data_IF_872536717008
#
_entry.id   IF_872536717008
#
_cell.length_a   1.000
_cell.length_b   1.000
_cell.length_c   1.000
_cell.angle_alpha   90.00
_cell.angle_beta   90.00
_cell.angle_gamma   90.00
#
_symmetry.space_group_name_H-M   'P 1'
#
loop_
_entity.id
_entity.type
_entity.pdbx_description
1 polymer ?
#
# COMPACT_ATOMS: atom_id res chain seq x y z
N UNK A 1 -13.65 1.17 -4.31
CA UNK A 1 -12.61 -0.04 -3.73
C UNK A 1 -12.03 0.41 -2.39
N UNK A 2 -11.93 -0.66 -1.60
CA UNK A 2 -11.67 -1.06 -0.27
C UNK A 2 -10.63 0.20 0.47
N UNK A 3 -9.51 0.25 -0.18
CA UNK A 3 -8.15 1.15 0.24
C UNK A 3 -8.64 2.47 -0.03
N UNK A 4 -9.56 2.77 -0.88
CA UNK A 4 -9.74 4.34 -0.93
C UNK A 4 -10.48 4.83 0.44
N UNK A 5 -11.54 4.06 0.56
CA UNK A 5 -12.69 4.33 1.72
C UNK A 5 -11.89 4.16 3.15
N UNK A 6 -10.75 3.26 3.10
CA UNK A 6 -10.02 3.30 4.54
C UNK A 6 -9.03 4.19 4.54
N UNK A 7 -8.72 5.36 3.52
CA UNK A 7 -7.42 6.61 3.43
C UNK A 7 -8.46 7.20 3.44
N UNK A 8 -10.06 7.39 3.61
CA UNK A 8 -10.40 8.35 4.01
C UNK A 8 -11.15 8.46 4.99
N UNK A 9 -11.01 7.01 6.00
CA UNK A 9 -11.33 7.04 6.77
C UNK A 9 -10.49 7.93 7.75
N UNK A 10 -9.22 7.21 7.57
CA UNK A 10 -8.23 7.42 8.18
C UNK A 10 -7.94 9.04 8.44
N UNK A 11 -7.77 9.22 7.19
CA UNK A 11 -7.87 10.97 7.02
C UNK A 11 -8.68 11.74 8.24
N UNK A 12 -10.26 11.05 8.33
CA UNK A 12 -11.41 12.14 8.33
C UNK A 12 -10.94 11.82 10.23
N UNK A 13 -10.36 11.23 10.66
CA UNK A 13 -10.13 10.57 12.31
C UNK A 13 -8.86 11.28 12.67
N UNK A 14 -8.10 12.06 11.92
CA UNK A 14 -6.69 12.29 11.71
C UNK A 14 -5.77 11.27 12.51
N UNK A 15 -5.73 10.35 12.47
CA UNK A 15 -5.84 8.94 13.01
C UNK A 15 -4.20 8.30 12.57
N UNK A 16 -3.71 8.65 11.58
CA UNK A 16 -2.58 8.64 11.01
C UNK A 16 -1.62 9.77 10.81
N UNK A 17 -0.28 9.83 11.61
CA UNK A 17 0.51 11.17 11.98
C UNK A 17 1.54 11.00 10.05
N UNK A 18 1.28 9.80 9.51
CA UNK A 18 1.42 9.97 7.59
C UNK A 18 0.51 8.39 7.40
N UNK A 19 0.61 8.96 5.93
CA UNK A 19 0.32 7.57 5.61
C UNK A 19 1.21 7.47 3.66
N UNK A 20 1.30 6.22 3.98
CA UNK A 20 2.44 5.58 2.31
C UNK A 20 1.16 5.12 1.53
N UNK A 21 0.90 5.10 0.83
CA UNK A 21 0.37 4.17 -0.81
C UNK A 21 1.03 3.57 -1.46
N UNK A 22 1.47 2.21 -1.52
CA UNK A 22 1.82 1.80 -2.79
C UNK A 22 0.87 1.13 -3.41
N UNK A 23 0.66 1.57 -4.80
CA UNK A 23 -0.30 1.08 -6.01
C UNK A 23 0.07 0.42 -6.73
N UNK A 24 0.31 -1.03 -7.10
CA UNK A 24 0.41 -2.13 -8.03
C UNK A 24 -1.03 -1.98 -8.81
N UNK A 25 -0.13 -1.39 -10.68
CA UNK A 25 -0.76 -2.06 -11.44
C UNK A 25 -0.59 -3.11 -12.24
N UNK A 26 -1.47 -3.99 -12.84
CA UNK A 26 -1.19 -5.40 -13.34
C UNK A 26 -1.39 -5.36 -14.61
N UNK A 27 -1.93 -3.99 -15.29
CA UNK A 27 -2.28 -3.77 -16.46
C UNK A 27 -2.13 -2.50 -17.19
N UNK A 28 -1.69 -2.21 -17.88
CA UNK A 28 -2.27 -0.90 -18.41
C UNK A 28 -3.22 0.25 -18.03
N UNK A 29 -2.92 1.26 -17.97
CA UNK A 29 -4.05 2.53 -17.14
C UNK A 29 -5.09 1.66 -15.96
N UNK A 30 -4.18 0.84 -15.39
CA UNK A 30 -4.58 0.25 -14.27
C UNK A 30 -4.64 0.90 -12.95
N UNK A 31 -4.34 2.04 -12.72
CA UNK A 31 -4.20 3.19 -11.63
C UNK A 31 -5.24 4.07 -12.12
N UNK A 32 -6.79 3.31 -12.29
CA UNK A 32 -7.63 4.46 -12.92
C UNK A 32 -8.31 5.98 -12.12
N UNK A 33 -7.53 5.81 -10.78
CA UNK A 33 -7.90 6.69 -10.36
C UNK A 33 -6.50 7.85 -9.76
N UNK A 34 -5.57 7.40 -10.57
CA UNK A 34 -3.99 8.12 -10.42
C UNK A 34 -4.28 9.91 -10.25
N UNK A 35 -5.47 10.45 -10.95
CA UNK A 35 -5.81 12.13 -10.81
C UNK A 35 -5.85 11.87 -8.91
N UNK A 36 -6.85 11.18 -8.85
CA UNK A 36 -7.64 11.46 -7.18
C UNK A 36 -6.21 11.43 -6.53
N UNK A 37 -5.12 10.20 -6.14
CA UNK A 37 -4.13 9.76 -5.38
C UNK A 37 -3.23 11.45 -5.52
N UNK A 38 -3.06 11.82 -6.55
CA UNK A 38 -2.60 12.75 -7.44
C UNK A 38 -3.14 14.27 -6.71
N UNK A 39 -4.23 14.56 -6.40
CA UNK A 39 -4.99 15.66 -5.88
C UNK A 39 -4.73 15.63 -4.53
N UNK A 40 -4.16 13.65 -3.53
CA UNK A 40 -4.17 13.67 -2.05
C UNK A 40 -2.66 13.76 -1.63
N UNK A 41 -1.56 13.76 -2.87
CA UNK A 41 -0.44 14.05 -2.47
C UNK A 41 0.13 15.58 -2.60
N UNK A 42 -0.67 16.34 -3.23
CA UNK A 42 -0.47 18.03 -3.25
C UNK A 42 -1.39 17.96 -2.32
N UNK A 43 -2.14 17.48 -1.29
CA UNK A 43 -3.26 18.47 -0.75
C UNK A 43 -2.80 18.03 0.57
N UNK A 44 -1.95 17.38 0.76
CA UNK A 44 -1.37 17.02 2.31
C UNK A 44 0.11 16.76 2.35
N UNK A 45 0.30 16.98 3.55
CA UNK A 45 1.75 16.77 3.58
C UNK A 45 1.96 15.69 3.83
N UNK A 46 1.13 14.63 4.62
CA UNK A 46 1.38 13.66 5.38
C UNK A 46 1.14 12.25 4.32
N UNK A 47 1.00 12.78 3.35
CA UNK A 47 0.81 11.14 2.32
C UNK A 47 1.30 11.32 1.50
N UNK A 48 2.19 10.26 1.25
CA UNK A 48 3.09 9.94 -0.26
C UNK A 48 2.35 8.52 -1.14
N UNK A 49 2.44 8.77 -2.26
CA UNK A 49 2.28 7.91 -3.39
C UNK A 49 3.21 7.35 -4.11
N UNK A 50 3.27 6.05 -4.19
CA UNK A 50 4.20 5.26 -5.11
C UNK A 50 3.44 4.26 -5.87
N UNK A 51 3.39 4.55 -7.03
CA UNK A 51 2.76 3.77 -8.66
C UNK A 51 3.56 2.76 -8.85
N UNK A 52 3.15 1.36 -9.01
CA UNK A 52 4.19 0.52 -9.61
C UNK A 52 3.47 -0.28 -10.82
N UNK A 53 4.32 -0.21 -12.01
CA UNK A 53 3.40 -1.29 -12.82
C UNK A 53 4.08 -2.62 -13.35
N UNK A 54 3.72 -3.97 -12.30
CA UNK A 54 3.93 -5.35 -13.03
C UNK A 54 3.03 -6.13 -13.19
N UNK A 55 3.07 -6.58 -14.52
CA UNK A 55 1.99 -7.72 -14.56
C UNK A 55 1.59 -9.05 -14.20
N UNK A 56 2.46 -9.16 -13.51
CA UNK A 56 2.80 -10.58 -12.00
C UNK A 56 2.40 -9.56 -10.80
N UNK A 57 1.39 -10.21 -10.37
CA UNK A 57 1.04 -10.22 -8.91
C UNK A 57 1.61 -10.25 -7.74
N UNK A 58 3.10 -11.70 -7.66
CA UNK A 58 3.63 -11.68 -6.85
C UNK A 58 4.92 -11.20 -7.10
N UNK A 59 5.65 -10.88 -8.43
CA UNK A 59 6.38 -9.75 -8.48
C UNK A 59 6.34 -8.02 -8.15
N UNK A 60 5.08 -8.24 -8.27
CA UNK A 60 4.65 -6.57 -7.77
C UNK A 60 4.55 -6.66 -6.31
N UNK A 61 4.28 -7.82 -5.80
CA UNK A 61 4.05 -7.92 -4.20
C UNK A 61 6.18 -7.63 -3.59
N UNK A 62 6.66 -8.71 -4.56
CA UNK A 62 7.81 -7.82 -4.69
C UNK A 62 8.44 -6.69 -4.39
N UNK A 63 8.61 -5.99 -5.26
CA UNK A 63 8.72 -4.64 -5.70
C UNK A 63 7.91 -3.61 -5.07
N UNK A 64 7.09 -4.05 -4.86
CA UNK A 64 6.25 -3.26 -3.61
C UNK A 64 6.81 -3.38 -2.00
N UNK A 65 6.95 -4.57 -1.63
CA UNK A 65 7.89 -4.60 0.15
C UNK A 65 8.86 -3.99 -0.34
N UNK A 66 10.10 -4.17 -1.90
CA UNK A 66 11.47 -3.47 -1.57
C UNK A 66 11.49 -1.72 -1.45
N UNK A 67 10.04 -1.43 -2.02
CA UNK A 67 9.93 0.17 -1.73
C UNK A 67 9.51 0.43 -0.85
N UNK A 68 8.41 -0.06 -0.08
CA UNK A 68 8.42 0.33 1.40
C UNK A 68 9.62 -0.10 2.16
N UNK A 69 10.83 -1.12 1.91
CA UNK A 69 11.99 -0.85 2.94
C UNK A 69 12.97 0.30 2.48
N UNK A 70 12.59 0.89 1.05
CA UNK A 70 13.39 2.00 0.92
C UNK A 70 13.00 3.24 1.94
N UNK A 71 11.84 3.41 2.13
CA UNK A 71 10.91 4.60 2.67
C UNK A 71 10.79 4.72 4.19
N UNK A 72 10.57 3.01 4.79
CA UNK A 72 10.50 2.87 6.03
C UNK A 72 11.29 2.77 6.79
N UNK A 73 12.07 3.49 7.73
CA UNK A 73 13.30 3.28 8.32
C UNK A 73 12.55 2.94 9.69
N UNK A 74 11.66 3.20 10.18
CA UNK A 74 11.09 2.05 11.34
C UNK A 74 9.64 1.32 11.37
N UNK A 75 9.54 0.53 12.03
CA UNK A 75 8.59 -0.80 11.65
C UNK A 75 7.39 -0.95 12.06
N UNK A 76 7.33 0.83 13.14
CA UNK A 76 5.92 1.18 14.03
C UNK A 76 4.75 1.30 12.97
N UNK A 77 4.62 0.65 11.85
CA UNK A 77 3.41 1.55 11.07
C UNK A 77 2.54 -0.10 10.87
N UNK A 78 0.92 -0.11 10.73
CA UNK A 78 -0.06 -0.64 10.49
C UNK A 78 0.11 -1.03 8.94
N UNK A 79 0.10 -2.18 8.56
CA UNK A 79 0.41 -2.48 7.24
C UNK A 79 -1.45 -2.81 6.51
N UNK A 80 -1.55 -2.41 5.80
CA UNK A 80 -3.32 -2.49 5.00
C UNK A 80 -2.89 -2.95 3.43
N UNK A 81 -3.35 -4.22 3.48
CA UNK A 81 -3.13 -4.79 2.18
C UNK A 81 -3.80 -5.53 1.32
N UNK A 82 -4.91 -4.79 0.36
CA UNK A 82 -5.45 -5.41 -0.80
C UNK A 82 -5.40 -5.75 -1.95
N UNK A 83 -5.59 -7.00 -2.56
CA UNK A 83 -6.15 -7.34 -4.09
C UNK A 83 -6.03 -8.71 -4.47
N UNK A 84 -5.49 -9.34 -4.99
CA UNK A 84 -5.65 -10.61 -5.63
C UNK A 84 -4.47 -11.47 -4.80
N UNK A 85 -5.15 -12.89 -4.56
CA UNK A 85 -4.45 -13.40 -3.80
C UNK A 85 -3.29 -13.87 -3.51
N UNK A 86 -2.50 -13.88 -4.39
CA UNK A 86 -1.08 -14.23 -4.90
C UNK A 86 -0.30 -12.98 -4.71
N UNK A 87 -1.02 -11.71 -4.48
CA UNK A 87 -0.18 -10.47 -4.52
C UNK A 87 -0.08 -10.71 -3.04
N UNK A 88 -1.28 -10.62 -2.34
CA UNK A 88 -1.43 -10.75 -0.49
C UNK A 88 -0.59 -11.56 -0.14
N UNK A 89 -0.20 -12.51 -0.68
CA UNK A 89 0.17 -13.94 0.32
C UNK A 89 1.75 -13.51 0.38
N UNK A 90 1.79 -13.24 -1.35
CA UNK A 90 3.18 -12.80 -1.58
C UNK A 90 4.05 -11.82 -0.32
N UNK A 91 3.19 -10.44 -0.46
CA UNK A 91 3.84 -9.09 0.16
C UNK A 91 3.44 -9.45 1.95
N UNK A 92 2.36 -10.06 2.52
CA UNK A 92 2.20 -10.77 3.98
C UNK A 92 3.76 -11.33 4.51
N UNK A 93 4.16 -12.36 3.90
CA UNK A 93 4.89 -13.26 4.05
C UNK A 93 6.39 -12.26 3.72
N UNK A 94 6.46 -11.54 2.79
CA UNK A 94 7.73 -10.80 2.63
C UNK A 94 7.35 -9.78 3.88
N UNK A 95 6.63 -9.28 4.24
CA UNK A 95 6.58 -8.31 5.30
C UNK A 95 6.77 -9.13 6.72
N UNK A 96 5.93 -10.00 7.13
CA UNK A 96 6.77 -11.10 8.20
C UNK A 96 8.50 -11.76 7.94
N UNK A 97 8.81 -12.36 7.38
CA UNK A 97 10.25 -12.06 7.17
C UNK A 97 11.28 -11.06 7.15
N UNK A 98 10.96 -9.62 6.88
CA UNK A 98 11.50 -8.90 7.44
C UNK A 98 11.20 -8.05 8.86
N UNK A 99 10.71 -8.66 9.54
CA UNK A 99 10.41 -8.53 11.27
C UNK A 99 8.84 -7.79 11.47
N UNK A 100 7.75 -7.61 10.54
CA UNK A 100 6.76 -6.91 10.77
C UNK A 100 5.63 -7.58 11.29
N UNK A 101 5.24 -7.31 12.97
CA UNK A 101 4.19 -8.14 13.61
C UNK A 101 3.27 -8.67 12.93
N UNK A 102 2.27 -10.02 12.92
CA UNK A 102 1.20 -10.18 12.52
C UNK A 102 0.17 -9.41 12.74
N UNK A 103 0.42 -8.83 13.84
CA UNK A 103 -0.81 -7.83 13.92
C UNK A 103 -0.83 -6.69 14.03
N UNK A 104 0.04 -5.96 12.79
CA UNK A 104 0.38 -4.98 12.17
C UNK A 104 0.08 -5.30 10.33
N UNK A 105 -0.44 -6.71 10.18
CA UNK A 105 -0.83 -6.78 8.89
C UNK A 105 -2.03 -7.17 8.89
N UNK A 106 -3.18 -6.57 7.88
CA UNK A 106 -4.43 -6.60 7.85
C UNK A 106 -4.10 -6.79 6.35
N UNK A 107 -5.04 -7.84 6.10
CA UNK A 107 -5.42 -8.58 4.82
C UNK A 107 -6.50 -8.64 4.33
N UNK A 108 -6.95 -7.96 2.86
CA UNK A 108 -8.51 -8.02 2.11
C UNK A 108 -7.75 -9.31 0.98
N UNK A 109 -8.36 -10.08 0.51
CA UNK A 109 -8.16 -10.63 -0.99
C UNK A 109 -9.51 -10.15 -1.84
N UNK A 110 -9.15 -10.41 -3.04
CA UNK A 110 -10.37 -9.48 -3.89
C UNK A 110 -10.46 -10.27 -5.01
#
# INVERSE_FOLDING_TARGET
APVKSLIEHAMSLDAAPSINLYWLATRPDGHFMGKLVRSWTEALDAFDATLLDEADPARGALAVAAAMRAELFDIDCDCYLAGPQAFVATLAETLARIGVPGRQIRSLVL
#
